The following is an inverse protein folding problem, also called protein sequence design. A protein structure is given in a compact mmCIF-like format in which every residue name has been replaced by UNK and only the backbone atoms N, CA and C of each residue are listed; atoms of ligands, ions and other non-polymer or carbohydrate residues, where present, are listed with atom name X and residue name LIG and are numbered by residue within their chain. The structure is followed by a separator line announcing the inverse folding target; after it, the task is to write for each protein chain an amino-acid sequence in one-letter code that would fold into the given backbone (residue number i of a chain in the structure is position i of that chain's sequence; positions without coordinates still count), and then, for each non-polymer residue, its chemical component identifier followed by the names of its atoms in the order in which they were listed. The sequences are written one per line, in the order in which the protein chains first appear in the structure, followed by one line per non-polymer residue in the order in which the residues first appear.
data_IF_483542870158
#
_entry.id   IF_483542870158
#
_cell.length_a   1.000
_cell.length_b   1.000
_cell.length_c   1.000
_cell.angle_alpha   90.00
_cell.angle_beta   90.00
_cell.angle_gamma   90.00
#
_symmetry.space_group_name_H-M   'P 1'
#
loop_
_entity.id
_entity.type
_entity.pdbx_description
1 polymer ?
#
# COMPACT_ATOMS: atom_id res chain seq x y z
N UNK A 1 9.12 -0.06 -23.26
CA UNK A 1 9.46 -1.80 -22.99
C UNK A 1 10.63 -2.31 -23.63
N UNK A 2 10.99 -2.29 -25.04
CA UNK A 2 12.37 -2.69 -25.64
C UNK A 2 13.72 -1.87 -24.99
N UNK A 3 13.93 -0.90 -24.50
CA UNK A 3 15.31 -0.48 -23.77
C UNK A 3 15.87 -1.46 -22.86
N UNK A 4 15.06 -1.94 -21.84
CA UNK A 4 15.13 -2.30 -20.41
C UNK A 4 15.35 -3.76 -20.75
N UNK A 5 15.19 -4.65 -21.45
CA UNK A 5 15.43 -5.81 -21.69
C UNK A 5 16.25 -6.80 -22.90
N UNK A 6 17.13 -5.27 -23.34
CA UNK A 6 17.64 -5.89 -24.94
C UNK A 6 17.24 -6.78 -25.89
N UNK A 7 15.99 -7.33 -25.76
CA UNK A 7 15.28 -8.17 -26.38
C UNK A 7 13.94 -7.77 -27.34
N UNK A 8 13.97 -7.90 -29.01
CA UNK A 8 12.51 -7.15 -29.28
C UNK A 8 11.80 -7.43 -28.53
N UNK A 9 10.32 -6.60 -28.64
CA UNK A 9 9.23 -6.90 -28.58
C UNK A 9 8.55 -7.63 -29.51
N UNK A 10 7.32 -8.72 -29.01
CA UNK A 10 6.92 -9.42 -30.15
C UNK A 10 6.78 -8.40 -31.61
N UNK A 11 5.72 -7.33 -31.64
CA UNK A 11 5.25 -6.94 -32.55
C UNK A 11 6.73 -6.61 -33.30
N UNK A 12 7.88 -6.19 -32.67
CA UNK A 12 9.27 -6.24 -33.14
C UNK A 12 9.79 -6.84 -34.34
N UNK A 13 9.90 -8.08 -33.21
CA UNK A 13 10.20 -9.97 -34.03
C UNK A 13 9.27 -10.03 -35.13
N UNK A 14 7.78 -9.20 -35.43
CA UNK A 14 7.20 -9.97 -36.12
C UNK A 14 7.16 -8.81 -37.16
N UNK A 15 7.50 -7.61 -37.17
CA UNK A 15 8.13 -6.82 -38.16
C UNK A 15 9.74 -7.19 -38.73
N UNK A 16 10.08 -8.02 -37.62
CA UNK A 16 11.54 -8.36 -38.25
C UNK A 16 11.47 -9.77 -39.45
N UNK A 17 10.77 -10.61 -39.10
CA UNK A 17 10.69 -11.65 -39.53
C UNK A 17 9.44 -11.62 -41.17
N UNK A 18 8.99 -10.25 -41.17
CA UNK A 18 8.01 -9.54 -42.39
C UNK A 18 9.31 -9.18 -43.42
N UNK A 19 10.17 -8.62 -42.69
CA UNK A 19 11.13 -8.20 -43.30
C UNK A 19 12.12 -9.35 -43.71
N UNK A 20 11.65 -10.37 -43.46
CA UNK A 20 12.86 -11.60 -43.67
C UNK A 20 14.31 -11.57 -43.12
N UNK A 21 14.90 -10.86 -42.55
CA UNK A 21 16.03 -10.10 -41.65
C UNK A 21 15.94 -11.57 -40.37
N UNK A 22 17.05 -11.70 -39.59
CA UNK A 22 17.49 -12.59 -38.60
C UNK A 22 17.18 -12.08 -37.56
N UNK A 23 17.18 -12.55 -36.67
CA UNK A 23 16.34 -11.35 -35.09
C UNK A 23 17.76 -11.40 -34.40
N UNK A 24 18.85 -12.21 -34.62
CA UNK A 24 20.40 -12.54 -33.37
C UNK A 24 21.01 -10.84 -34.09
N UNK A 25 20.87 -10.46 -35.09
CA UNK A 25 21.37 -8.54 -35.26
C UNK A 25 20.34 -7.51 -34.76
N UNK A 26 19.02 -8.48 -34.29
CA UNK A 26 18.44 -7.29 -33.11
C UNK A 26 18.43 -6.98 -31.89
N UNK A 27 18.83 -8.21 -31.46
CA UNK A 27 19.65 -8.51 -29.73
C UNK A 27 20.49 -7.51 -29.62
N UNK A 28 20.63 -7.15 -28.39
CA UNK A 28 21.56 -6.33 -27.88
C UNK A 28 22.66 -7.44 -27.50
N UNK A 29 23.68 -6.78 -28.04
CA UNK A 29 25.31 -7.03 -27.98
C UNK A 29 24.85 -7.97 -26.12
N UNK A 30 24.90 -7.22 -25.35
CA UNK A 30 25.66 -7.75 -23.96
C UNK A 30 24.91 -9.23 -23.60
N UNK A 31 23.41 -9.07 -24.30
CA UNK A 31 23.13 -11.12 -24.47
C UNK A 31 23.42 -11.73 -25.59
N UNK A 32 24.51 -11.92 -25.99
CA UNK A 32 25.30 -12.96 -26.88
C UNK A 32 26.31 -13.75 -26.08
N UNK A 33 26.91 -14.72 -27.09
CA UNK A 33 27.38 -15.97 -26.08
C UNK A 33 28.20 -15.03 -25.67
N UNK A 34 29.18 -14.63 -26.66
CA UNK A 34 30.58 -14.14 -26.40
C UNK A 34 30.63 -13.31 -25.24
N UNK A 35 29.69 -11.99 -24.77
CA UNK A 35 29.66 -11.50 -23.81
C UNK A 35 29.59 -12.40 -22.42
N UNK A 36 28.31 -13.37 -22.58
CA UNK A 36 28.33 -14.31 -21.45
C UNK A 36 29.67 -15.01 -20.92
N UNK A 37 30.40 -15.23 -22.12
CA UNK A 37 31.63 -16.11 -21.91
C UNK A 37 32.85 -14.71 -21.51
N UNK A 38 32.70 -13.75 -21.64
CA UNK A 38 33.85 -12.79 -21.16
C UNK A 38 33.33 -12.44 -19.65
N UNK A 39 31.94 -12.35 -19.41
CA UNK A 39 31.29 -12.07 -18.33
C UNK A 39 31.26 -13.05 -16.96
N UNK A 40 31.79 -14.43 -17.73
CA UNK A 40 32.22 -15.89 -16.59
C UNK A 40 33.39 -16.28 -17.06
N UNK A 41 34.17 -14.99 -17.82
CA UNK A 41 35.94 -15.91 -18.16
C UNK A 41 36.20 -16.22 -16.53
N UNK A 42 35.95 -15.20 -15.79
CA UNK A 42 37.07 -15.12 -14.90
C UNK A 42 36.42 -16.50 -13.59
N UNK A 43 37.20 -17.07 -13.07
CA UNK A 43 37.08 -18.27 -11.88
C UNK A 43 36.33 -17.07 -10.72
N UNK A 44 34.91 -17.68 -10.38
CA UNK A 44 34.53 -17.03 -9.19
C UNK A 44 35.37 -18.10 -7.73
N UNK A 45 36.40 -17.78 -6.88
CA UNK A 45 36.96 -18.28 -6.24
C UNK A 45 35.81 -18.60 -4.62
N UNK A 46 35.54 -19.90 -4.54
CA UNK A 46 34.58 -20.73 -3.28
C UNK A 46 34.60 -19.72 -2.27
N UNK A 47 33.85 -18.75 -1.64
CA UNK A 47 34.04 -17.82 -0.15
C UNK A 47 34.40 -19.36 0.83
N UNK A 48 35.04 -19.03 1.80
CA UNK A 48 35.57 -20.27 2.85
C UNK A 48 34.11 -19.87 3.48
N UNK A 49 34.03 -21.51 4.47
CA UNK A 49 32.84 -21.38 5.28
C UNK A 49 32.95 -20.27 6.45
N UNK A 50 31.70 -20.32 6.96
CA UNK A 50 31.42 -19.29 8.03
C UNK A 50 32.92 -19.29 8.88
N UNK A 51 33.28 -20.66 9.24
CA UNK A 51 34.28 -20.79 10.58
C UNK A 51 35.50 -20.11 10.55
N UNK A 52 35.99 -19.73 9.02
CA UNK A 52 36.49 -19.31 8.57
C UNK A 52 37.18 -18.03 8.17
N UNK A 53 36.13 -17.97 8.36
CA UNK A 53 35.92 -16.12 8.46
C UNK A 53 36.62 -15.27 9.34
N UNK A 54 37.69 -14.31 9.03
CA UNK A 54 38.00 -13.13 10.09
C UNK A 54 36.86 -12.67 11.75
N UNK A 55 37.59 -12.93 13.01
CA UNK A 55 36.37 -12.44 13.54
C UNK A 55 36.90 -10.64 13.63
N UNK A 56 35.62 -10.10 13.17
CA UNK A 56 35.59 -8.75 13.48
C UNK A 56 35.16 -8.36 14.76
N UNK A 57 36.11 -7.71 15.52
CA UNK A 57 35.17 -6.96 16.62
C UNK A 57 34.80 -5.98 16.74
N UNK A 58 34.62 -5.06 15.64
CA UNK A 58 34.23 -3.68 15.06
C UNK A 58 32.82 -4.23 15.46
N UNK A 59 31.70 -3.11 16.12
CA UNK A 59 30.31 -2.75 15.81
C UNK A 59 30.17 -2.87 14.48
N UNK A 60 28.45 -3.62 14.20
CA UNK A 60 28.05 -3.51 13.03
C UNK A 60 26.80 -2.42 13.32
N UNK A 61 27.25 -0.95 12.19
CA UNK A 61 26.44 0.11 12.71
C UNK A 61 25.04 -0.40 11.26
N UNK A 62 24.27 0.11 12.29
CA UNK A 62 22.64 -0.46 11.15
C UNK A 62 23.57 0.50 9.76
N UNK A 63 22.75 -0.18 8.64
CA UNK A 63 23.32 0.67 7.16
C UNK A 63 22.34 2.20 7.76
N UNK A 64 22.73 3.29 6.72
CA UNK A 64 22.46 4.30 6.83
C UNK A 64 20.63 4.23 6.04
N UNK A 65 19.64 4.38 6.90
CA UNK A 65 18.10 4.59 6.56
C UNK A 65 17.84 5.92 5.93
N UNK A 66 17.83 6.30 4.31
CA UNK A 66 17.68 7.73 4.42
C UNK A 66 15.83 7.42 4.02
N UNK A 67 14.94 8.29 4.57
CA UNK A 67 13.78 8.28 4.68
C UNK A 67 13.55 8.99 2.72
N UNK A 68 13.14 8.12 2.28
CA UNK A 68 12.73 8.72 0.62
C UNK A 68 11.75 9.90 1.28
N UNK A 69 11.84 10.83 0.53
CA UNK A 69 10.85 11.75 0.63
C UNK A 69 9.76 11.18 0.11
N UNK A 70 8.33 11.33 0.76
CA UNK A 70 7.65 10.33 0.12
C UNK A 70 6.43 10.81 -0.62
N UNK A 71 6.18 10.75 -1.75
CA UNK A 71 4.69 11.01 -2.91
C UNK A 71 4.68 11.71 -2.14
N UNK A 72 4.79 13.67 -2.96
CA UNK A 72 3.67 14.61 -2.79
C UNK A 72 2.07 14.46 -3.34
N UNK A 73 1.39 14.88 -2.03
CA UNK A 73 0.33 14.72 -1.90
C UNK A 73 -0.39 15.03 -3.24
N UNK A 74 -1.13 14.62 -4.15
CA UNK A 74 -2.00 14.67 -5.40
C UNK A 74 -2.87 15.94 -5.10
N UNK A 75 -2.51 17.19 -4.98
CA UNK A 75 -3.94 18.10 -4.65
C UNK A 75 -4.90 17.64 -5.83
N UNK A 76 -5.98 17.17 -5.32
CA UNK A 76 -7.00 17.57 -6.18
C UNK A 76 -7.57 18.92 -6.15
N UNK A 77 -7.72 19.69 -7.32
CA UNK A 77 -8.65 20.87 -7.54
C UNK A 77 -9.63 20.42 -7.88
N UNK A 78 -10.60 21.29 -7.05
CA UNK A 78 -12.06 20.85 -6.91
C UNK A 78 -12.66 21.65 -7.86
N UNK A 79 -13.18 20.62 -8.65
CA UNK A 79 -13.35 21.41 -9.97
C UNK A 79 -15.14 22.48 -9.25
N UNK A 80 -14.89 23.52 -9.94
CA UNK A 80 -16.17 23.78 -9.90
C UNK A 80 -17.25 23.78 -10.20
N UNK A 81 -17.55 22.94 -11.05
CA UNK A 81 -18.55 22.35 -11.97
C UNK A 81 -19.59 20.92 -11.02
N UNK A 82 -18.46 20.52 -9.74
CA UNK A 82 -19.27 19.32 -9.17
C UNK A 82 -20.31 19.95 -8.21
N UNK A 83 -21.61 20.32 -8.45
CA UNK A 83 -22.34 20.35 -7.30
C UNK A 83 -22.19 18.96 -6.37
N UNK A 84 -22.25 19.33 -5.49
CA UNK A 84 -22.07 18.22 -4.43
C UNK A 84 -23.05 16.86 -4.13
N UNK A 85 -23.32 16.20 -4.67
CA UNK A 85 -24.69 14.77 -4.91
C UNK A 85 -25.32 14.16 -3.48
N UNK A 86 -25.28 15.34 -2.27
CA UNK A 86 -26.22 15.22 -1.42
C UNK A 86 -26.09 16.20 -0.66
N UNK A 87 -27.32 17.31 -0.73
CA UNK A 87 -27.66 17.82 0.63
C UNK A 87 -28.23 17.59 1.15
N UNK A 88 -27.08 17.01 2.54
CA UNK A 88 -27.51 15.89 3.59
C UNK A 88 -28.69 17.21 3.73
N UNK A 89 -30.29 16.57 4.05
CA UNK A 89 -31.27 17.21 4.09
C UNK A 89 -31.25 17.56 5.82
N UNK A 90 -31.53 18.36 6.03
CA UNK A 90 -31.87 19.10 7.60
C UNK A 90 -32.65 18.67 7.63
N UNK A 91 -32.61 17.55 8.62
CA UNK A 91 -34.65 17.14 8.82
C UNK A 91 -34.73 17.58 9.67
N UNK A 92 -36.14 18.50 10.18
CA UNK A 92 -36.62 18.64 10.78
C UNK A 92 -36.33 18.40 12.57
N UNK A 93 -35.57 19.06 13.17
CA UNK A 93 -35.11 18.13 14.47
C UNK A 93 -36.70 18.04 15.27
N UNK A 94 -37.06 16.91 15.72
CA UNK A 94 -38.03 16.78 16.38
C UNK A 94 -37.71 16.14 17.96
N UNK A 95 -37.86 17.06 18.84
CA UNK A 95 -37.64 16.32 20.05
C UNK A 95 -38.14 15.16 20.43
N UNK A 96 -37.81 14.09 21.02
CA UNK A 96 -38.88 12.92 21.63
C UNK A 96 -39.33 13.28 23.14
N UNK A 97 -39.03 14.10 23.44
CA UNK A 97 -39.54 14.34 25.01
C UNK A 97 -40.84 15.02 24.64
N UNK A 98 -40.85 16.24 24.10
CA UNK A 98 -42.45 16.85 24.08
C UNK A 98 -42.63 16.88 22.59
N UNK A 99 -42.20 16.28 21.53
CA UNK A 99 -43.06 16.35 20.33
C UNK A 99 -42.79 17.33 19.00
N UNK A 100 -42.22 18.77 20.07
CA UNK A 100 -41.67 20.00 19.08
C UNK A 100 -40.29 19.50 18.46
N UNK A 101 -40.82 20.87 17.48
CA UNK A 101 -40.10 20.71 16.37
C UNK A 101 -38.73 22.12 16.67
N UNK A 102 -37.56 21.71 15.92
CA UNK A 102 -36.72 22.90 16.29
C UNK A 102 -35.47 22.47 17.74
N UNK A 103 -35.85 21.31 18.26
CA UNK A 103 -34.55 21.20 19.34
C UNK A 103 -34.94 19.85 19.57
N UNK A 104 -34.18 19.16 20.29
CA UNK A 104 -33.92 17.44 20.27
C UNK A 104 -34.16 17.20 22.17
N UNK A 105 -33.93 16.22 22.42
CA UNK A 105 -33.96 15.93 24.07
C UNK A 105 -33.33 16.34 24.97
N UNK A 106 -31.82 16.78 24.39
CA UNK A 106 -30.82 17.22 25.35
C UNK A 106 -31.40 18.80 25.47
N UNK A 107 -32.05 19.99 24.56
CA UNK A 107 -32.31 21.24 24.80
C UNK A 107 -33.47 21.40 25.17
N UNK A 108 -34.48 20.30 25.37
CA UNK A 108 -35.59 20.75 25.82
C UNK A 108 -36.08 21.31 26.93
N UNK A 109 -36.91 22.68 26.90
CA UNK A 109 -37.42 22.65 28.33
C UNK A 109 -38.16 22.23 28.96
N UNK A 110 -38.88 21.05 28.89
CA UNK A 110 -39.62 20.40 29.60
C UNK A 110 -38.69 19.15 30.55
N UNK A 111 -37.23 19.24 29.92
CA UNK A 111 -36.53 18.44 30.73
C UNK A 111 -36.04 18.36 32.37
N UNK A 112 -37.15 17.57 33.03
CA UNK A 112 -37.59 17.03 34.10
C UNK A 112 -38.78 16.52 35.04
N UNK A 113 -39.73 17.02 34.03
CA UNK A 113 -41.14 16.01 34.31
C UNK A 113 -41.14 15.18 33.61
N UNK A 114 -40.49 14.14 35.17
CA UNK A 114 -40.67 12.73 34.73
C UNK A 114 -41.51 11.61 34.47
N UNK A 115 -41.65 10.64 33.74
CA UNK A 115 -41.67 9.55 34.16
C UNK A 115 -40.79 8.27 33.36
N UNK A 116 -40.35 7.81 34.02
CA UNK A 116 -39.89 5.91 34.39
C UNK A 116 -40.56 4.91 33.19
N UNK A 117 -39.53 4.83 32.25
CA UNK A 117 -39.54 2.96 32.32
C UNK A 117 -38.01 2.26 31.36
N UNK A 118 -37.93 1.27 31.47
CA UNK A 118 -36.94 0.66 30.59
C UNK A 118 -35.42 0.28 29.95
N UNK A 119 -34.68 0.50 31.12
CA UNK A 119 -33.14 -0.62 30.74
C UNK A 119 -32.48 -0.72 29.08
N UNK A 120 -31.59 0.00 29.14
CA UNK A 120 -30.76 -0.67 28.23
C UNK A 120 -29.29 -0.60 28.08
N UNK A 121 -28.70 -1.27 28.71
CA UNK A 121 -27.35 -0.92 28.86
C UNK A 121 -26.34 -1.46 27.75
N UNK A 122 -26.15 -0.45 27.35
CA UNK A 122 -25.83 -0.81 25.55
C UNK A 122 -24.07 -0.92 25.64
N UNK A 123 -23.79 -2.28 25.87
CA UNK A 123 -22.13 -2.45 25.51
C UNK A 123 -21.69 -1.72 24.23
N UNK A 124 -20.68 -1.33 24.59
CA UNK A 124 -19.78 -0.83 23.48
C UNK A 124 -18.55 -2.04 23.17
N UNK A 125 -19.43 -2.69 21.61
CA UNK A 125 -18.24 -3.65 20.96
C UNK A 125 -17.59 -3.23 20.54
N UNK A 126 -16.08 -3.50 21.09
CA UNK A 126 -14.93 -3.13 20.76
C UNK A 126 -14.35 -3.87 19.33
N UNK A 127 -14.12 -2.97 18.49
CA UNK A 127 -13.82 -3.66 16.61
C UNK A 127 -12.27 -4.04 16.54
N UNK A 128 -11.95 -5.06 16.43
CA UNK A 128 -10.29 -5.63 16.18
C UNK A 128 -10.77 -7.52 16.20
N UNK A 129 -9.68 -7.81 15.60
CA UNK A 129 -9.45 -9.17 15.56
C UNK A 129 -8.62 -10.03 16.94
N UNK A 130 -9.17 -10.78 17.53
CA UNK A 130 -8.11 -11.17 18.61
C UNK A 130 -7.23 -12.03 18.60
N UNK A 131 -5.96 -11.61 19.06
CA UNK A 131 -4.73 -12.01 18.76
C UNK A 131 -4.13 -13.68 18.92
N UNK A 132 -3.84 -14.60 18.60
CA UNK A 132 -3.61 -15.72 19.14
C UNK A 132 -2.71 -15.75 19.69
N UNK A 133 -2.67 -16.34 21.44
CA UNK A 133 -1.85 -16.65 21.90
C UNK A 133 -1.11 -17.97 21.83
N UNK A 134 0.23 -18.03 21.59
CA UNK A 134 0.99 -19.10 21.61
C UNK A 134 1.47 -19.80 22.82
N UNK A 135 0.79 -20.32 23.63
CA UNK A 135 1.67 -21.30 25.28
C UNK A 135 2.41 -22.49 24.74
N UNK A 136 3.32 -22.70 24.80
CA UNK A 136 4.30 -23.98 24.79
C UNK A 136 4.00 -24.21 26.34
N UNK A 137 3.78 -25.76 26.56
CA UNK A 137 4.03 -26.58 27.56
C UNK A 137 4.97 -27.11 27.61
N UNK A 138 5.11 -27.52 28.88
CA UNK A 138 6.75 -27.66 29.76
C UNK A 138 7.50 -29.33 29.18
#
# INVERSE_FOLDING_TARGET
MWQLCGIPCPHAIAAINYLGRDLAHFVDSYLKKETYMLAYQSTIEPMNGQKMWPRMNEPLLPPNFLKKVGRPKKVKKKDKTKKDPNPKKGGTIKCTICGGYEHNKRTCPNKGQQQTSSSGAQVQKKRGRPRKDTTIPP
#
